data_IF_922815333840
#
_entry.id   IF_922815333840
#
_cell.length_a   1.000
_cell.length_b   1.000
_cell.length_c   1.000
_cell.angle_alpha   90.00
_cell.angle_beta   90.00
_cell.angle_gamma   90.00
#
_symmetry.space_group_name_H-M   'P 1'
#
loop_
_entity.id
_entity.type
_entity.pdbx_description
1 polymer ?
#
# COMPACT_ATOMS: atom_id res chain seq x y z
N UNK A 1 4.39 -11.31 -14.76
CA UNK A 1 4.46 -10.72 -13.49
C UNK A 1 3.52 -11.05 -12.76
N UNK A 2 2.50 -11.80 -12.64
CA UNK A 2 1.49 -12.01 -11.18
C UNK A 2 2.29 -12.68 -10.23
N UNK A 3 2.48 -14.11 -10.73
CA UNK A 3 3.31 -15.39 -10.09
C UNK A 3 4.53 -15.09 -9.32
N UNK A 4 5.32 -13.76 -10.44
CA UNK A 4 6.52 -13.05 -9.34
C UNK A 4 6.03 -12.14 -8.85
N UNK A 5 5.36 -11.30 -8.82
CA UNK A 5 4.61 -10.73 -7.79
C UNK A 5 4.11 -11.31 -6.21
N UNK A 6 3.80 -12.18 -6.57
CA UNK A 6 3.32 -13.37 -5.28
C UNK A 6 4.23 -14.32 -5.07
N UNK A 7 5.69 -14.44 -5.51
CA UNK A 7 6.76 -15.27 -5.17
C UNK A 7 7.71 -14.04 -4.36
N UNK A 8 7.48 -12.92 -4.38
CA UNK A 8 8.29 -11.68 -3.45
C UNK A 8 7.38 -11.57 -2.45
N UNK A 9 6.00 -11.43 -2.40
CA UNK A 9 5.55 -11.36 -1.47
C UNK A 9 3.58 -11.44 -1.62
N UNK A 10 2.96 -12.40 -0.99
CA UNK A 10 2.13 -12.71 -1.45
C UNK A 10 0.89 -11.43 -1.11
N UNK A 11 1.09 -10.25 -0.69
CA UNK A 11 0.79 -8.85 0.12
C UNK A 11 0.89 -8.00 -1.72
N UNK A 12 1.97 -7.99 -2.20
CA UNK A 12 2.57 -7.39 -3.60
C UNK A 12 1.62 -7.29 -4.17
N UNK A 13 1.27 -8.81 -4.80
CA UNK A 13 0.08 -9.16 -5.75
C UNK A 13 -1.45 -8.73 -5.18
N UNK A 14 -1.66 -8.68 -3.67
CA UNK A 14 -3.01 -8.29 -2.92
C UNK A 14 -3.47 -6.72 -3.25
N UNK A 15 -2.26 -5.96 -3.04
CA UNK A 15 -2.36 -4.52 -3.29
C UNK A 15 -2.00 -4.35 -4.30
N UNK A 16 -1.55 -4.73 -5.72
CA UNK A 16 -1.99 -4.67 -7.24
C UNK A 16 -3.35 -4.84 -7.33
N UNK A 17 -4.08 -5.67 -7.12
CA UNK A 17 -5.51 -5.61 -7.12
C UNK A 17 -6.82 -4.87 -6.55
N UNK A 18 -5.84 -4.66 -5.66
CA UNK A 18 -6.67 -3.81 -4.06
C UNK A 18 -6.72 -2.45 -4.93
N UNK A 19 -5.67 -1.64 -5.58
CA UNK A 19 -5.44 -0.75 -5.70
C UNK A 19 -5.04 0.23 -4.49
N UNK A 20 -3.94 0.54 -4.14
CA UNK A 20 -3.32 1.04 -3.08
C UNK A 20 -3.75 2.58 -3.01
N UNK A 21 -4.47 2.66 -2.26
CA UNK A 21 -4.28 4.48 -1.40
C UNK A 21 -3.62 5.03 -0.03
N UNK A 22 -3.16 6.20 -0.70
CA UNK A 22 -2.26 6.49 0.61
C UNK A 22 -3.26 7.06 1.94
N UNK A 23 -2.99 6.65 3.12
CA UNK A 23 -3.81 6.65 4.34
C UNK A 23 -4.06 8.58 4.04
N UNK A 24 -5.82 8.72 4.73
CA UNK A 24 -6.03 9.95 4.67
C UNK A 24 -6.22 10.10 6.26
N UNK A 25 -6.35 11.45 6.54
CA UNK A 25 -6.55 11.87 7.96
C UNK A 25 -8.00 12.02 7.79
N UNK A 26 -8.84 11.55 9.13
CA UNK A 26 -10.10 11.15 9.13
C UNK A 26 -10.74 12.45 9.98
N UNK A 27 -11.75 12.82 9.96
CA UNK A 27 -12.65 13.65 10.67
C UNK A 27 -13.38 12.73 11.50
N UNK A 28 -13.64 13.72 12.66
CA UNK A 28 -14.41 12.74 13.42
C UNK A 28 -15.94 12.23 12.87
N UNK A 29 -16.16 11.98 11.92
CA UNK A 29 -17.60 11.20 11.30
C UNK A 29 -16.97 10.32 10.57
N UNK A 30 -15.62 10.30 10.64
CA UNK A 30 -14.67 9.02 9.68
C UNK A 30 -14.89 9.38 8.34
N UNK A 31 -14.85 10.53 7.81
CA UNK A 31 -14.98 11.17 6.43
C UNK A 31 -13.23 10.93 6.30
N UNK A 32 -12.65 10.93 5.06
CA UNK A 32 -11.59 11.08 4.35
C UNK A 32 -11.09 12.67 4.26
N UNK A 33 -10.72 13.23 5.28
CA UNK A 33 -10.41 14.65 4.34
C UNK A 33 -9.11 14.45 3.56
N UNK A 34 -9.18 15.85 2.76
CA UNK A 34 -7.65 15.74 1.73
C UNK A 34 -6.46 16.15 2.27
N UNK A 35 -5.90 15.79 3.45
CA UNK A 35 -5.06 16.25 4.21
C UNK A 35 -4.37 14.83 4.62
N UNK A 36 -3.13 14.15 3.62
CA UNK A 36 -2.52 13.06 3.69
C UNK A 36 -1.73 12.33 5.46
N UNK A 37 -2.25 11.16 6.27
CA UNK A 37 -2.03 10.82 7.31
C UNK A 37 -0.19 10.76 7.03
N UNK A 38 0.61 11.55 8.09
CA UNK A 38 1.42 11.38 8.03
C UNK A 38 2.26 9.44 8.80
N UNK A 39 3.64 8.98 8.28
CA UNK A 39 3.35 7.53 8.36
C UNK A 39 3.74 7.48 9.84
N UNK A 40 3.94 7.97 10.43
CA UNK A 40 4.19 7.78 12.14
C UNK A 40 2.98 7.58 12.87
N UNK A 41 1.66 7.81 12.15
CA UNK A 41 0.24 7.60 12.55
C UNK A 41 -0.17 6.74 11.93
N UNK A 42 0.74 6.03 10.56
CA UNK A 42 -0.26 4.76 10.14
C UNK A 42 -0.57 3.58 11.19
N UNK A 43 -1.17 3.13 11.15
CA UNK A 43 -1.80 1.56 11.59
C UNK A 43 -1.01 -0.02 11.05
N UNK A 44 -0.33 -0.63 11.71
CA UNK A 44 0.44 -1.94 11.25
C UNK A 44 -0.48 -2.00 10.01
N UNK A 45 -1.67 -2.15 9.65
CA UNK A 45 -2.22 -2.40 8.30
C UNK A 45 -1.54 -1.34 7.26
N UNK A 46 -1.81 -0.42 7.49
CA UNK A 46 -1.40 0.77 6.34
C UNK A 46 -0.18 0.22 5.90
N UNK A 47 1.01 0.72 7.14
CA UNK A 47 2.46 -0.07 7.00
C UNK A 47 2.18 -1.12 6.26
N UNK A 48 1.81 -2.07 6.38
CA UNK A 48 2.08 -3.52 5.56
C UNK A 48 2.09 -3.63 4.17
N UNK A 49 0.13 -2.76 4.06
CA UNK A 49 0.19 -2.28 2.56
C UNK A 49 0.80 -1.48 1.44
N UNK A 50 1.56 -0.31 2.41
CA UNK A 50 2.52 0.11 1.82
C UNK A 50 4.02 -0.44 1.50
N UNK A 51 4.44 -1.45 2.31
CA UNK A 51 5.26 -2.29 1.69
C UNK A 51 4.91 -3.19 1.20
N UNK A 52 3.87 -3.61 0.99
CA UNK A 52 3.72 -4.17 -0.41
C UNK A 52 3.47 -3.43 -1.58
N UNK A 53 3.21 -2.13 -1.64
CA UNK A 53 2.61 -1.65 -2.82
C UNK A 53 4.24 -1.10 -3.36
N UNK A 54 5.30 -0.81 -2.40
CA UNK A 54 6.29 -0.35 -2.46
C UNK A 54 7.32 -1.65 -3.67
N UNK A 55 6.81 -2.66 -3.10
CA UNK A 55 8.01 -3.86 -3.66
C UNK A 55 7.31 -4.09 -4.80
N UNK A 56 6.16 -4.12 -4.78
CA UNK A 56 5.23 -4.39 -5.95
C UNK A 56 5.70 -3.26 -7.11
N UNK A 57 5.71 -1.99 -7.17
CA UNK A 57 5.50 -1.12 -7.88
C UNK A 57 7.76 -1.32 -8.27
N UNK A 58 8.68 -1.83 -7.36
CA UNK A 58 9.91 -1.68 -7.73
C UNK A 58 9.90 -2.84 -8.82
N UNK A 59 9.26 -3.77 -8.42
CA UNK A 59 9.21 -5.21 -9.07
C UNK A 59 9.13 -4.83 -10.55
N UNK A 60 7.93 -3.93 -10.79
CA UNK A 60 7.56 -3.72 -11.80
C UNK A 60 8.14 -2.70 -12.77
N UNK A 61 9.09 -2.04 -12.16
CA UNK A 61 9.65 -0.65 -12.76
C UNK A 61 10.79 -1.01 -13.06
N UNK A 62 11.19 -1.53 -11.99
CA UNK A 62 12.88 -1.90 -12.05
C UNK A 62 13.55 -3.21 -12.37
N UNK A 63 12.76 -4.23 -12.09
CA UNK A 63 12.50 -5.61 -12.92
C UNK A 63 13.83 -6.59 -12.35
N UNK A 64 13.92 -6.28 -11.10
CA UNK A 64 14.68 -6.80 -10.14
C UNK A 64 13.65 -8.32 -9.76
#
# INVERSE_FOLDING_TARGET
MIAFLKSIDSRSWKVVIKGWDHPKIKDANGVDIVELKPEEEWTTAEDSLSVGNSKALNAIFNGV
#
